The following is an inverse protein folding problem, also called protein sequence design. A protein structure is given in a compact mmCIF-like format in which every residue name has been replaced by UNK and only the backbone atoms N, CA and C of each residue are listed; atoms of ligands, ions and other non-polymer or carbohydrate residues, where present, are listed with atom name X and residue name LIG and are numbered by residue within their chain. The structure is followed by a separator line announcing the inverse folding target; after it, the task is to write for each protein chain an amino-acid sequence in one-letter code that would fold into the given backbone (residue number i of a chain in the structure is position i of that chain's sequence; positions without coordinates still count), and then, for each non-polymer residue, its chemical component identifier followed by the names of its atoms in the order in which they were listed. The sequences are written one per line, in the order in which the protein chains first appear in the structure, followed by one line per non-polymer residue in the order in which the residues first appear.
data_IF_109439271323
#
_entry.id   IF_109439271323
#
_cell.length_a   1.000
_cell.length_b   1.000
_cell.length_c   1.000
_cell.angle_alpha   90.00
_cell.angle_beta   90.00
_cell.angle_gamma   90.00
#
_symmetry.space_group_name_H-M   'P 1'
#
loop_
_entity.id
_entity.type
_entity.pdbx_description
1 polymer ?
#
# COMPACT_ATOMS: atom_id res chain seq x y z
N UNK A 1 -20.36 18.63 6.21
CA UNK A 1 -18.83 18.20 6.84
C UNK A 1 -18.72 16.96 6.46
N UNK A 2 -17.46 16.63 6.01
CA UNK A 2 -17.16 14.83 5.72
C UNK A 2 -16.72 14.82 7.19
N UNK A 3 -16.65 13.01 7.35
CA UNK A 3 -15.99 12.86 8.49
C UNK A 3 -14.62 13.03 9.07
N UNK A 4 -14.09 13.88 10.27
CA UNK A 4 -13.39 14.23 10.68
C UNK A 4 -12.19 13.11 11.21
N UNK A 5 -12.39 11.54 10.69
CA UNK A 5 -11.48 10.53 10.90
C UNK A 5 -11.56 9.81 9.90
N UNK A 6 -10.76 9.32 8.55
CA UNK A 6 -11.08 8.51 7.81
C UNK A 6 -11.13 6.97 8.09
N UNK A 7 -12.04 6.98 7.84
CA UNK A 7 -12.63 4.65 8.36
C UNK A 7 -11.51 4.19 8.16
N UNK A 8 -11.44 3.25 9.18
CA UNK A 8 -10.70 1.56 8.83
C UNK A 8 -10.87 1.25 7.57
N UNK A 9 -11.98 0.51 7.11
CA UNK A 9 -11.86 0.58 6.23
C UNK A 9 -11.49 1.01 4.78
N UNK A 10 -11.26 2.26 4.91
CA UNK A 10 -10.74 3.46 3.86
C UNK A 10 -9.22 3.18 3.96
N UNK A 11 -8.72 2.53 4.70
CA UNK A 11 -7.31 2.60 5.28
C UNK A 11 -7.28 0.96 4.30
N UNK A 12 -7.79 0.05 5.14
CA UNK A 12 -7.29 -1.34 4.43
C UNK A 12 -7.51 -1.25 2.83
N UNK A 13 -8.62 -0.45 2.35
CA UNK A 13 -8.45 -0.67 0.96
C UNK A 13 -7.55 0.45 0.38
N UNK A 14 -6.69 1.56 0.81
CA UNK A 14 -5.83 1.59 0.39
C UNK A 14 -4.36 0.92 0.51
N UNK A 15 -4.36 -0.10 1.68
CA UNK A 15 -3.13 -0.71 1.80
C UNK A 15 -3.45 -1.97 0.55
N UNK A 16 -4.32 -2.18 0.49
CA UNK A 16 -4.69 -3.27 -0.62
C UNK A 16 -4.21 -2.34 -2.09
N UNK A 17 -4.91 -1.44 -2.47
CA UNK A 17 -4.31 -0.81 -3.36
C UNK A 17 -2.80 -0.58 -3.92
N UNK A 18 -2.28 -0.09 -2.83
CA UNK A 18 -0.96 0.22 -2.43
C UNK A 18 0.02 -1.02 -2.61
N UNK A 19 -0.81 -1.92 -2.25
CA UNK A 19 0.10 -3.38 -2.79
C UNK A 19 0.17 -3.98 -3.72
N UNK A 20 -1.68 -4.19 -4.52
CA UNK A 20 -1.96 -4.17 -6.20
C UNK A 20 -0.42 -3.46 -6.59
N UNK A 21 -0.63 -2.06 -6.48
CA UNK A 21 0.16 -1.28 -7.59
C UNK A 21 1.82 -1.51 -7.38
N UNK A 22 2.10 -1.96 -6.25
CA UNK A 22 3.27 -2.64 -6.25
C UNK A 22 3.77 -3.92 -6.84
N UNK A 23 2.73 -4.56 -6.63
CA UNK A 23 2.99 -5.93 -7.32
C UNK A 23 3.09 -6.19 -9.08
N UNK A 24 1.97 -4.85 -9.54
CA UNK A 24 2.10 -4.60 -10.91
C UNK A 24 2.90 -4.32 -11.56
N UNK A 25 3.53 -2.73 -10.68
CA UNK A 25 5.00 -2.67 -11.12
C UNK A 25 6.16 -3.45 -11.20
N UNK A 26 6.43 -4.09 -10.07
CA UNK A 26 7.15 -5.17 -10.52
C UNK A 26 7.26 -6.39 -11.42
N UNK A 27 5.78 -6.48 -11.54
CA UNK A 27 5.54 -7.57 -12.59
C UNK A 27 5.49 -7.24 -14.04
N UNK A 28 5.42 -5.58 -14.05
CA UNK A 28 5.50 -4.86 -15.45
C UNK A 28 7.20 -4.83 -15.56
N UNK A 29 8.22 -4.22 -14.71
CA UNK A 29 9.47 -4.21 -14.95
C UNK A 29 10.27 -5.64 -15.43
N UNK A 30 9.90 -6.90 -15.07
CA UNK A 30 10.09 -8.11 -15.92
C UNK A 30 9.29 -8.63 -16.90
N UNK A 31 8.17 -8.13 -17.38
CA UNK A 31 7.09 -8.21 -18.93
C UNK A 31 8.67 -7.34 -19.66
N UNK A 32 9.01 -5.85 -19.07
CA UNK A 32 9.95 -4.95 -20.42
C UNK A 32 11.32 -5.83 -20.55
N UNK A 33 11.70 -6.26 -19.28
CA UNK A 33 12.66 -6.98 -19.19
C UNK A 33 12.69 -8.68 -20.61
N UNK A 34 11.87 -9.04 -20.36
CA UNK A 34 11.54 -10.35 -21.50
C UNK A 34 11.06 -9.52 -22.81
N UNK A 35 10.75 -8.42 -23.04
CA UNK A 35 10.25 -8.13 -24.45
C UNK A 35 11.55 -7.05 -25.04
N UNK A 36 12.52 -6.74 -24.43
CA UNK A 36 13.59 -6.08 -24.66
C UNK A 36 14.26 -6.99 -26.54
N UNK A 37 14.00 -5.39 -26.98
CA UNK A 37 14.46 -6.20 -29.14
C UNK A 37 16.10 -5.73 -29.65
N UNK A 38 16.31 -6.78 -29.73
CA UNK A 38 17.29 -6.36 -30.43
C UNK A 38 17.72 -5.46 -31.63
N UNK A 39 18.19 -4.27 -32.01
CA UNK A 39 17.97 -3.64 -33.43
C UNK A 39 19.03 -3.64 -34.07
N UNK A 40 19.95 -4.36 -33.90
CA UNK A 40 21.02 -4.60 -34.75
C UNK A 40 22.58 -3.54 -34.85
N UNK A 41 22.15 -2.27 -34.81
CA UNK A 41 22.40 -1.44 -34.41
C UNK A 41 23.61 -0.93 -32.51
N UNK A 42 24.79 -0.96 -33.08
CA UNK A 42 25.29 -1.05 -31.34
C UNK A 42 24.87 0.33 -30.70
N UNK A 43 24.41 1.03 -31.12
CA UNK A 43 24.56 2.60 -30.74
C UNK A 43 23.22 3.00 -29.94
N UNK A 44 22.52 2.35 -30.83
CA UNK A 44 21.05 2.33 -30.46
C UNK A 44 20.35 1.19 -29.72
N UNK A 45 21.40 0.01 -29.96
CA UNK A 45 20.78 -0.86 -28.57
C UNK A 45 21.48 -0.73 -27.62
N UNK A 46 22.56 0.46 -27.16
CA UNK A 46 23.03 1.00 -26.42
C UNK A 46 22.12 1.78 -25.28
N UNK A 47 21.49 2.56 -26.18
CA UNK A 47 20.93 3.95 -25.92
C UNK A 47 19.56 3.10 -25.18
N UNK A 48 18.53 2.06 -26.14
CA UNK A 48 17.50 1.24 -25.76
C UNK A 48 18.01 0.40 -24.58
N UNK A 49 18.81 -0.07 -24.60
CA UNK A 49 19.34 -0.89 -23.14
C UNK A 49 19.15 -0.04 -21.99
N UNK A 50 19.43 1.21 -22.11
CA UNK A 50 20.08 2.31 -20.89
C UNK A 50 18.81 2.65 -20.42
N UNK A 51 17.75 2.89 -21.37
CA UNK A 51 16.43 3.37 -21.25
C UNK A 51 15.38 2.02 -20.36
N UNK A 52 15.49 1.37 -20.67
CA UNK A 52 14.87 0.04 -20.28
C UNK A 52 15.35 0.11 -19.07
N UNK A 53 17.05 -0.01 -19.16
CA UNK A 53 17.10 -0.36 -17.47
C UNK A 53 17.09 1.18 -16.09
N UNK A 54 16.84 2.09 -16.71
CA UNK A 54 16.09 3.42 -16.32
C UNK A 54 14.55 2.76 -16.09
N UNK A 55 14.11 2.54 -16.74
CA UNK A 55 12.65 2.42 -16.55
C UNK A 55 12.48 1.04 -15.39
N UNK A 56 12.88 0.35 -15.43
CA UNK A 56 13.13 -0.98 -14.73
C UNK A 56 13.61 -0.72 -12.97
N UNK A 57 14.02 -0.01 -12.99
CA UNK A 57 15.19 1.08 -12.03
C UNK A 57 13.84 1.84 -11.17
N UNK A 58 13.47 2.72 -11.96
CA UNK A 58 11.82 3.14 -11.68
C UNK A 58 10.94 2.41 -10.93
N UNK A 59 10.54 1.45 -11.79
CA UNK A 59 9.46 0.60 -11.51
C UNK A 59 9.58 0.00 -9.92
N UNK A 60 10.95 -0.63 -9.91
CA UNK A 60 11.54 -1.26 -8.74
C UNK A 60 11.36 -0.04 -7.33
N UNK A 61 12.00 0.87 -7.75
CA UNK A 61 11.67 2.04 -6.58
C UNK A 61 10.11 2.97 -6.34
N UNK A 62 9.14 2.75 -7.58
CA UNK A 62 7.37 2.57 -7.15
C UNK A 62 7.27 1.61 -6.25
N UNK A 63 7.44 0.17 -6.70
CA UNK A 63 7.30 -0.60 -6.02
C UNK A 63 7.93 -0.83 -4.69
N UNK A 64 8.75 -0.60 -4.45
CA UNK A 64 9.50 -0.48 -2.86
C UNK A 64 8.71 0.27 -2.18
N UNK A 65 8.85 1.75 -3.09
CA UNK A 65 7.93 2.77 -1.98
C UNK A 65 6.06 2.71 -2.36
N UNK A 66 5.80 1.80 -2.32
CA UNK A 66 4.29 0.90 -2.55
C UNK A 66 4.05 0.77 -1.03
N UNK A 67 5.06 -0.83 -1.05
CA UNK A 67 5.40 -1.80 0.30
C UNK A 67 5.24 -0.61 1.49
N UNK A 68 6.42 -0.23 1.41
CA UNK A 68 7.03 1.03 2.47
C UNK A 68 5.65 1.84 3.06
N UNK A 69 4.71 2.15 2.19
CA UNK A 69 3.76 3.31 2.58
C UNK A 69 2.73 1.74 3.52
N UNK A 70 2.62 0.89 2.51
CA UNK A 70 1.53 -0.19 3.22
C UNK A 70 2.18 -0.19 4.64
N UNK A 71 2.79 -1.12 4.83
CA UNK A 71 3.79 -1.24 6.14
C UNK A 71 3.65 0.44 7.24
N UNK A 72 3.66 1.05 6.68
CA UNK A 72 3.74 2.06 7.28
C UNK A 72 2.15 2.77 8.24
N UNK A 73 0.89 2.49 6.81
CA UNK A 73 -0.60 2.43 7.24
C UNK A 73 -1.19 1.17 8.34
N UNK A 74 -0.72 -0.01 8.00
CA UNK A 74 -1.21 -1.26 8.82
C UNK A 74 -1.38 -1.22 10.07
N UNK A 75 -0.66 -0.48 10.42
CA UNK A 75 -0.06 -0.35 12.30
C UNK A 75 -1.47 0.87 12.76
N UNK A 76 -1.58 1.81 11.75
CA UNK A 76 -2.45 2.97 12.23
C UNK A 76 -4.02 2.52 11.69
N UNK A 77 -4.08 1.64 11.22
CA UNK A 77 -5.43 1.02 10.67
C UNK A 77 -5.75 0.18 12.10
N UNK A 78 -4.77 -0.42 12.51
CA UNK A 78 -4.90 -1.63 13.15
C UNK A 78 -5.59 -1.36 14.65
N UNK A 79 -4.79 0.06 14.88
CA UNK A 79 -5.12 1.03 16.41
C UNK A 79 -6.62 1.90 15.79
N UNK A 80 -6.41 1.84 14.90
CA UNK A 80 -7.93 2.89 14.71
C UNK A 80 -8.89 1.99 15.30
N UNK A 81 -9.24 0.59 14.17
CA UNK A 81 -10.10 -0.68 14.53
C UNK A 81 -10.40 -0.86 16.20
N UNK A 82 -9.42 -1.32 16.78
CA UNK A 82 -9.38 -1.35 18.28
C UNK A 82 -9.99 -0.49 19.40
N UNK A 83 -9.89 1.47 18.45
CA UNK A 83 -10.60 2.03 19.44
C UNK A 83 -11.93 2.38 19.36
N UNK A 84 -12.86 1.91 18.12
CA UNK A 84 -14.28 1.54 18.08
C UNK A 84 -14.64 0.73 19.06
N UNK A 85 -14.03 -0.04 19.63
CA UNK A 85 -14.65 -0.80 20.92
C UNK A 85 -16.04 -0.35 21.15
N UNK A 86 -16.81 -0.65 21.17
CA UNK A 86 -18.05 0.14 22.56
C UNK A 86 -17.55 0.04 23.37
N UNK A 87 -17.78 1.24 24.30
CA UNK A 87 -17.42 1.85 25.34
C UNK A 87 -18.84 1.46 26.17
N UNK A 88 -19.05 0.12 26.28
CA UNK A 88 -20.30 -0.13 26.88
C UNK A 88 -20.40 0.43 28.12
N UNK A 89 -21.43 1.54 27.67
CA UNK A 89 -21.35 2.75 28.43
C UNK A 89 -23.28 2.54 29.35
N UNK A 90 -23.12 1.42 30.07
CA UNK A 90 -24.63 1.20 30.89
C UNK A 90 -24.50 0.32 31.99
N UNK A 91 -23.31 -0.30 32.63
CA UNK A 91 -22.54 -1.22 33.53
C UNK A 91 -22.31 -0.17 35.12
N UNK A 92 -23.47 0.28 35.59
CA UNK A 92 -23.25 0.49 37.03
C UNK A 92 -24.49 1.36 37.95
N UNK A 93 -24.83 0.86 38.71
CA UNK A 93 -24.76 -0.28 39.91
C UNK A 93 -26.01 -0.11 40.76
N UNK A 94 -26.74 -1.47 40.90
CA UNK A 94 -28.12 -1.66 41.61
C UNK A 94 -27.16 -1.72 42.72
N UNK A 95 -27.09 -0.72 43.87
CA UNK A 95 -27.36 -0.27 45.57
C UNK A 95 -28.22 -1.25 45.94
N UNK A 96 -28.01 -2.50 46.85
CA UNK A 96 -28.90 -3.23 47.67
C UNK A 96 -28.68 -2.09 48.97
N UNK A 97 -29.48 -1.33 49.56
CA UNK A 97 -30.21 -1.31 50.43
C UNK A 97 -30.80 -2.29 51.76
N UNK A 98 -29.59 -3.18 52.35
CA UNK A 98 -30.01 -4.20 53.30
C UNK A 98 -30.23 -3.37 54.73
N UNK A 99 -31.72 -3.68 55.56
CA UNK A 99 -32.02 -3.11 56.52
C UNK A 99 -31.43 -4.34 57.27
#
# INVERSE_FOLDING_TARGET
MPPSHPRPEDLDALVDALSATGEHTAATGELLLDHLVTVGDHATQRALDGMVDDTVDSLREISAGCRELALAIGPRAARSASSSAPTDEHARPDVRELR
#
